data_IF_179343646372
#
_entry.id   IF_179343646372
#
_cell.length_a   1.000
_cell.length_b   1.000
_cell.length_c   1.000
_cell.angle_alpha   90.00
_cell.angle_beta   90.00
_cell.angle_gamma   90.00
#
_symmetry.space_group_name_H-M   'P 1'
#
loop_
_entity.id
_entity.type
_entity.pdbx_description
1 polymer ?
#
# COMPACT_ATOMS: atom_id res chain seq x y z
N UNK A 1 15.71 -3.86 33.04
CA UNK A 1 14.54 -4.97 33.32
C UNK A 1 14.41 -6.03 32.16
N UNK A 2 14.62 -7.52 32.29
CA UNK A 2 15.36 -8.25 31.52
C UNK A 2 13.94 -8.99 30.38
N UNK A 3 13.96 -8.46 29.52
CA UNK A 3 13.28 -8.97 27.83
C UNK A 3 12.75 -10.25 27.83
N UNK A 4 12.35 -11.02 29.48
CA UNK A 4 12.02 -12.17 29.18
C UNK A 4 10.70 -12.93 28.19
N UNK A 5 9.89 -11.61 28.73
CA UNK A 5 8.56 -11.78 27.09
C UNK A 5 8.77 -12.52 25.95
N UNK A 6 9.88 -11.64 25.38
CA UNK A 6 10.43 -12.23 23.87
C UNK A 6 10.81 -13.96 23.72
N UNK A 7 10.87 -14.07 24.12
CA UNK A 7 11.71 -15.47 24.72
C UNK A 7 10.86 -16.83 25.32
N UNK A 8 9.94 -16.21 25.91
CA UNK A 8 9.19 -17.23 26.61
C UNK A 8 8.38 -18.39 25.61
N UNK A 9 8.13 -19.29 25.86
CA UNK A 9 7.24 -21.00 25.11
C UNK A 9 5.63 -20.81 25.80
N UNK A 10 4.93 -21.27 24.62
CA UNK A 10 3.66 -21.54 24.91
C UNK A 10 3.49 -21.57 26.72
N UNK A 11 3.89 -22.52 27.35
CA UNK A 11 3.71 -22.89 28.91
C UNK A 11 3.89 -21.71 29.67
N UNK A 12 4.97 -21.02 29.20
CA UNK A 12 5.44 -19.49 29.70
C UNK A 12 4.27 -18.38 29.63
N UNK A 13 3.82 -18.22 28.35
CA UNK A 13 2.56 -17.80 29.04
C UNK A 13 1.11 -17.88 29.33
N UNK A 14 0.56 -19.89 29.37
CA UNK A 14 -0.50 -19.54 29.38
C UNK A 14 -0.55 -19.60 31.33
N UNK A 15 0.44 -19.48 32.07
CA UNK A 15 0.52 -19.05 33.26
C UNK A 15 -0.13 -17.32 33.85
N UNK A 16 0.38 -16.38 32.67
CA UNK A 16 -0.51 -15.05 32.80
C UNK A 16 -1.91 -15.12 32.61
N UNK A 17 -2.72 -15.98 31.92
CA UNK A 17 -3.76 -15.84 31.38
C UNK A 17 -4.71 -15.31 32.75
N UNK A 18 -5.20 -14.28 32.43
CA UNK A 18 -5.88 -13.09 33.08
C UNK A 18 -5.45 -11.99 33.67
N UNK A 19 -3.77 -12.24 33.07
CA UNK A 19 -3.03 -10.88 33.76
C UNK A 19 -3.15 -9.51 32.40
N UNK A 20 -2.74 -8.55 33.23
CA UNK A 20 -2.74 -7.49 32.27
C UNK A 20 -1.60 -6.79 31.40
N UNK A 21 -1.46 -6.42 30.50
CA UNK A 21 -0.36 -6.34 29.72
C UNK A 21 -0.77 -4.50 29.03
N UNK A 22 0.38 -3.64 29.47
CA UNK A 22 0.59 -1.97 29.39
C UNK A 22 0.75 -1.87 27.76
N UNK A 23 -0.05 -1.81 27.04
CA UNK A 23 0.41 -1.45 25.24
C UNK A 23 0.84 -0.16 25.16
N UNK A 24 1.88 0.09 24.80
CA UNK A 24 2.79 2.15 24.41
C UNK A 24 2.36 2.45 22.79
N UNK A 25 1.57 3.21 23.43
CA UNK A 25 0.98 3.83 21.46
C UNK A 25 1.95 4.72 21.17
N UNK A 26 3.34 5.34 21.90
CA UNK A 26 3.99 5.97 21.11
C UNK A 26 3.51 7.50 21.63
N UNK A 27 2.88 8.44 20.98
CA UNK A 27 2.39 9.97 21.56
C UNK A 27 1.10 9.83 21.91
N UNK A 28 0.14 8.43 21.87
CA UNK A 28 -1.38 8.31 22.39
C UNK A 28 -1.01 7.75 23.81
N UNK A 29 -2.00 7.76 24.48
CA UNK A 29 -2.26 7.10 26.06
C UNK A 29 -1.94 6.01 25.73
N UNK A 30 -1.29 5.48 26.46
CA UNK A 30 -0.84 3.57 26.62
C UNK A 30 -2.01 2.80 27.10
N UNK A 31 -2.58 1.59 27.11
CA UNK A 31 -3.64 1.25 26.53
C UNK A 31 -3.32 -0.50 27.35
N UNK A 32 -4.28 -0.52 28.53
CA UNK A 32 -4.57 -2.30 29.27
C UNK A 32 -5.16 -3.02 28.60
N UNK A 33 -4.11 -3.95 28.40
CA UNK A 33 -4.81 -5.20 27.46
C UNK A 33 -4.69 -6.46 28.66
N UNK A 34 -6.02 -7.36 28.63
CA UNK A 34 -5.95 -8.70 29.42
C UNK A 34 -6.03 -9.44 28.16
N UNK A 35 -4.58 -10.65 28.82
CA UNK A 35 -4.77 -11.54 28.10
C UNK A 35 -5.73 -12.55 28.61
N UNK A 36 -6.76 -13.12 27.69
CA UNK A 36 -7.83 -14.12 27.57
C UNK A 36 -7.66 -15.45 27.98
N UNK A 37 -6.97 -15.49 26.97
CA UNK A 37 -6.47 -17.27 26.59
C UNK A 37 -5.28 -17.10 25.27
N UNK A 38 -4.82 -18.22 25.50
CA UNK A 38 -3.57 -18.88 24.57
C UNK A 38 -3.60 -20.35 23.83
N UNK A 39 -4.00 -20.14 22.32
CA UNK A 39 -4.62 -20.57 21.22
C UNK A 39 -3.62 -21.54 20.68
N UNK A 40 -3.88 -22.41 20.54
CA UNK A 40 -2.55 -23.46 19.69
C UNK A 40 -3.05 -23.26 18.40
N UNK A 41 -2.23 -23.32 17.32
CA UNK A 41 -2.43 -23.21 15.95
C UNK A 41 -1.69 -24.30 15.72
N UNK A 42 -2.91 -26.05 15.30
CA UNK A 42 -2.32 -27.08 15.41
C UNK A 42 -1.69 -27.31 13.66
N UNK A 43 -1.38 -26.55 13.19
CA UNK A 43 -1.22 -27.10 11.55
C UNK A 43 0.32 -26.31 11.54
N UNK A 44 1.36 -26.38 12.15
CA UNK A 44 2.67 -26.08 12.24
C UNK A 44 3.61 -27.33 11.85
N UNK A 45 4.88 -27.22 10.94
CA UNK A 45 5.41 -28.59 11.31
C UNK A 45 5.94 -28.50 12.65
N UNK A 46 6.51 -29.93 13.09
CA UNK A 46 6.52 -30.42 14.85
C UNK A 46 7.58 -29.31 14.62
N UNK A 47 8.70 -28.93 14.01
CA UNK A 47 9.84 -27.85 14.40
C UNK A 47 9.76 -26.23 14.48
N UNK A 48 8.52 -25.99 14.00
CA UNK A 48 7.84 -25.28 14.81
C UNK A 48 6.53 -25.08 15.45
N UNK A 49 7.20 -24.14 16.57
CA UNK A 49 5.74 -24.02 17.29
C UNK A 49 4.82 -22.58 17.35
N UNK A 50 3.51 -22.58 16.80
CA UNK A 50 2.60 -21.79 16.26
C UNK A 50 1.82 -21.31 17.59
N UNK A 51 1.68 -20.40 18.19
CA UNK A 51 0.67 -19.84 19.31
C UNK A 51 0.30 -18.88 19.33
N UNK A 52 -0.97 -18.41 19.24
CA UNK A 52 -1.48 -17.33 19.28
C UNK A 52 -2.10 -16.59 20.99
N UNK A 53 -1.86 -15.43 21.48
CA UNK A 53 -1.93 -14.99 22.81
C UNK A 53 -3.96 -14.16 21.76
N UNK A 54 -5.09 -14.04 22.45
CA UNK A 54 -6.07 -13.24 22.47
C UNK A 54 -5.98 -12.36 23.40
N UNK A 55 -5.78 -11.15 23.90
CA UNK A 55 -6.19 -9.96 25.01
C UNK A 55 -7.54 -9.48 24.34
N UNK A 56 -8.47 -8.68 25.34
CA UNK A 56 -9.14 -8.24 25.52
C UNK A 56 -8.74 -6.76 26.01
N UNK A 57 -9.57 -5.56 25.45
CA UNK A 57 -9.20 -4.30 26.09
C UNK A 57 -10.54 -3.95 27.17
N UNK A 58 -9.93 -3.68 28.88
CA UNK A 58 -10.93 -3.09 29.89
C UNK A 58 -11.93 -1.74 29.66
N UNK A 59 -11.13 -1.42 28.72
CA UNK A 59 -12.38 -0.01 28.49
C UNK A 59 -12.03 0.31 27.07
N UNK A 60 -13.14 0.72 25.78
CA UNK A 60 -13.47 1.10 24.47
C UNK A 60 -12.47 1.45 23.45
N UNK A 61 -11.31 1.06 24.10
CA UNK A 61 -10.06 1.80 23.40
C UNK A 61 -9.84 0.79 22.04
N UNK A 62 -9.86 1.42 21.08
CA UNK A 62 -9.68 0.79 19.86
C UNK A 62 -8.05 0.81 19.78
N UNK A 63 -6.95 0.05 19.41
CA UNK A 63 -5.63 -0.20 18.84
C UNK A 63 -5.58 -0.79 17.66
N UNK A 64 -5.31 0.52 16.81
CA UNK A 64 -5.24 0.01 15.57
C UNK A 64 -3.77 -1.18 14.90
N UNK A 65 -3.99 -2.06 14.17
CA UNK A 65 -3.28 -2.66 14.06
C UNK A 65 -2.04 -2.67 13.83
N UNK A 66 -1.10 -2.95 14.02
CA UNK A 66 0.41 -2.46 14.58
C UNK A 66 1.37 -3.19 15.78
N UNK A 67 2.50 -3.22 15.26
CA UNK A 67 3.45 -3.74 16.09
C UNK A 67 3.69 -2.47 17.93
N UNK A 68 3.10 -2.87 18.46
CA UNK A 68 3.42 -2.03 19.66
C UNK A 68 4.51 -2.40 20.72
N UNK A 69 4.69 -2.01 21.40
CA UNK A 69 6.02 -2.44 22.70
C UNK A 69 5.04 -2.62 24.07
N UNK A 70 4.91 -3.52 24.68
CA UNK A 70 4.39 -3.90 25.72
C UNK A 70 4.62 -4.69 26.54
N UNK A 71 4.15 -4.18 28.03
CA UNK A 71 5.12 -4.71 29.18
C UNK A 71 4.27 -4.95 30.03
N UNK A 72 5.17 -5.99 30.61
CA UNK A 72 4.43 -6.85 31.86
C UNK A 72 4.81 -6.77 33.27
N UNK A 73 4.50 -6.79 34.36
CA UNK A 73 4.97 -6.86 35.61
C UNK A 73 6.33 -7.50 35.85
N UNK A 74 6.15 -8.83 35.44
CA UNK A 74 7.14 -9.89 35.85
C UNK A 74 7.95 -10.16 34.11
N UNK A 75 7.23 -9.99 32.74
CA UNK A 75 7.93 -10.71 31.68
C UNK A 75 8.93 -9.19 31.30
N UNK A 76 8.37 -8.24 31.66
CA UNK A 76 9.43 -7.05 31.01
C UNK A 76 8.93 -6.42 30.12
N UNK A 77 9.42 -5.78 29.19
CA UNK A 77 8.86 -4.89 28.45
C UNK A 77 9.29 -5.48 27.05
N UNK A 78 8.35 -6.03 25.72
CA UNK A 78 8.57 -6.72 24.62
C UNK A 78 7.70 -6.33 23.39
N UNK A 79 8.28 -6.43 22.38
CA UNK A 79 6.90 -6.49 21.17
C UNK A 79 6.16 -7.06 20.62
N UNK A 80 4.50 -7.12 20.62
CA UNK A 80 4.27 -7.54 19.59
C UNK A 80 3.30 -7.14 18.87
N UNK A 81 2.77 -7.74 17.61
CA UNK A 81 2.10 -7.35 16.23
C UNK A 81 0.54 -7.33 17.35
N UNK A 82 -0.05 -6.72 17.40
CA UNK A 82 -1.76 -6.69 17.45
C UNK A 82 -2.69 -6.83 16.64
N UNK A 83 -3.34 -7.43 16.36
CA UNK A 83 -4.39 -7.34 14.97
C UNK A 83 -5.90 -7.31 15.71
N UNK A 84 -6.66 -6.59 15.50
CA UNK A 84 -8.37 -6.67 16.08
C UNK A 84 -8.57 -7.67 15.41
N UNK A 85 -9.52 -7.83 16.35
CA UNK A 85 -10.21 -9.90 15.48
C UNK A 85 -11.73 -8.73 16.43
N UNK A 86 -13.17 -9.25 15.14
CA UNK A 86 -14.39 -9.23 15.43
C UNK A 86 -14.83 -10.64 16.63
N UNK A 87 -14.86 -10.70 17.72
CA UNK A 87 -15.10 -11.90 18.52
C UNK A 87 -16.68 -12.56 18.02
N UNK A 88 -16.45 -13.53 18.22
CA UNK A 88 -17.86 -14.36 17.74
C UNK A 88 -19.00 -14.32 19.02
N UNK A 89 -17.98 -13.50 20.18
CA UNK A 89 -19.32 -13.24 21.74
C UNK A 89 -20.60 -12.26 21.10
N UNK A 90 -21.79 -12.80 21.37
CA UNK A 90 -22.60 -11.54 21.88
C UNK A 90 -22.25 -10.57 22.38
N UNK A 91 -21.63 -9.41 22.81
CA UNK A 91 -21.09 -8.49 23.03
C UNK A 91 -20.43 -7.29 22.00
N UNK A 92 -21.58 -6.88 21.55
CA UNK A 92 -21.29 -5.67 20.00
C UNK A 92 -19.97 -4.87 20.53
N UNK A 93 -19.40 -4.34 21.71
CA UNK A 93 -18.95 -3.54 22.01
C UNK A 93 -17.17 -4.28 22.37
N UNK A 94 -17.42 -5.66 22.53
CA UNK A 94 -15.88 -6.48 23.05
C UNK A 94 -15.13 -6.23 21.82
N UNK A 95 -13.69 -5.48 21.74
CA UNK A 95 -12.40 -5.56 20.87
C UNK A 95 -12.05 -6.72 21.46
N UNK A 96 -11.48 -7.91 20.55
CA UNK A 96 -10.55 -8.60 20.87
C UNK A 96 -9.36 -8.65 19.82
N UNK A 97 -7.88 -8.78 20.60
CA UNK A 97 -6.79 -8.39 19.72
C UNK A 97 -6.37 -10.25 19.60
N UNK A 98 -5.55 -10.19 18.71
CA UNK A 98 -4.38 -11.61 18.20
C UNK A 98 -3.52 -11.44 18.11
N UNK A 99 -2.36 -11.81 18.83
CA UNK A 99 -0.76 -11.58 18.51
C UNK A 99 -0.23 -13.18 18.50
N UNK A 100 -0.16 -13.21 17.05
CA UNK A 100 0.64 -14.44 16.42
C UNK A 100 2.20 -14.87 16.81
N UNK A 101 2.24 -15.85 17.57
CA UNK A 101 4.10 -16.42 17.67
C UNK A 101 4.35 -17.23 16.85
N UNK A 102 5.59 -17.15 16.02
CA UNK A 102 6.29 -18.58 14.88
C UNK A 102 7.39 -18.38 15.53
N UNK A 103 7.91 -19.23 16.21
CA UNK A 103 9.62 -20.00 16.24
C UNK A 103 9.69 -21.22 15.97
N UNK A 104 10.67 -20.87 15.19
CA UNK A 104 11.53 -22.46 15.24
C UNK A 104 12.22 -22.74 15.81
N UNK A 105 11.53 -24.20 17.15
CA UNK A 105 12.60 -25.05 17.72
C UNK A 105 13.55 -26.38 17.41
N UNK A 106 14.95 -25.80 17.04
CA UNK A 106 16.14 -26.67 16.92
C UNK A 106 15.77 -28.15 17.45
N UNK A 107 15.45 -28.97 16.77
CA UNK A 107 15.39 -30.44 17.51
C UNK A 107 16.43 -31.41 18.05
N UNK A 108 16.54 -31.41 19.26
CA UNK A 108 17.93 -32.08 20.22
C UNK A 108 18.27 -33.09 19.57
N UNK A 109 19.00 -33.16 19.19
CA UNK A 109 19.59 -34.61 18.60
C UNK A 109 21.07 -33.84 17.58
N UNK A 110 22.01 -33.61 17.95
CA UNK A 110 23.02 -33.43 16.79
C UNK A 110 24.35 -32.81 17.39
N UNK A 111 25.83 -34.01 17.90
CA UNK A 111 26.45 -33.32 18.61
C UNK A 111 27.83 -32.14 17.80
N UNK A 112 28.48 -31.54 18.79
CA UNK A 112 30.19 -31.34 18.19
C UNK A 112 29.96 -29.88 17.58
N UNK A 113 30.81 -29.11 18.46
CA UNK A 113 31.75 -27.83 18.24
C UNK A 113 31.38 -26.89 18.19
N UNK A 114 31.76 -25.63 19.01
CA UNK A 114 31.74 -24.90 18.97
C UNK A 114 33.04 -23.52 18.44
N UNK A 115 32.85 -22.79 17.28
CA UNK A 115 34.10 -21.63 17.42
C UNK A 115 33.03 -20.46 17.34
N UNK A 116 33.43 -19.38 18.73
CA UNK A 116 33.10 -18.11 18.62
C UNK A 116 33.73 -17.60 18.30
N UNK A 117 33.02 -16.38 17.71
CA UNK A 117 33.18 -14.85 17.39
C UNK A 117 31.92 -13.84 16.95
N UNK A 118 32.01 -13.25 17.91
CA UNK A 118 30.88 -11.87 18.32
C UNK A 118 30.55 -11.50 17.05
N UNK A 119 29.43 -10.99 16.60
CA UNK A 119 29.18 -9.50 16.86
C UNK A 119 27.73 -9.43 16.03
N UNK A 120 27.26 -8.84 17.51
CA UNK A 120 25.94 -8.00 17.64
C UNK A 120 25.10 -7.81 16.30
N UNK A 121 23.82 -8.80 16.06
CA UNK A 121 22.56 -8.19 15.62
C UNK A 121 21.29 -9.03 16.26
N UNK A 122 20.36 -7.86 16.59
CA UNK A 122 19.04 -8.16 17.10
C UNK A 122 18.23 -9.38 16.06
N UNK A 123 17.79 -10.15 16.81
CA UNK A 123 16.50 -11.12 16.07
C UNK A 123 15.55 -9.87 15.58
N UNK A 124 15.46 -10.02 14.68
CA UNK A 124 14.26 -9.63 13.99
C UNK A 124 12.88 -10.23 13.77
N UNK A 125 12.18 -10.48 14.22
CA UNK A 125 10.75 -11.21 14.32
C UNK A 125 10.62 -11.07 12.71
N UNK A 126 10.47 -11.61 12.05
CA UNK A 126 9.81 -11.96 10.77
C UNK A 126 8.38 -12.06 10.63
N UNK A 127 7.57 -10.87 10.41
CA UNK A 127 6.20 -11.35 10.29
C UNK A 127 5.72 -11.08 9.07
N UNK A 128 5.39 -12.29 8.68
CA UNK A 128 4.69 -12.59 6.99
C UNK A 128 3.02 -12.42 7.00
N UNK A 129 2.29 -11.48 6.80
CA UNK A 129 1.27 -10.92 6.71
C UNK A 129 0.63 -11.69 5.47
N UNK A 130 -0.29 -12.92 5.92
CA UNK A 130 -1.37 -13.33 5.34
C UNK A 130 -2.64 -13.61 5.61
N UNK A 131 -3.44 -12.23 5.64
CA UNK A 131 -5.01 -12.51 5.82
C UNK A 131 -5.64 -12.75 4.65
N UNK A 132 -5.80 -14.32 4.20
CA UNK A 132 -6.66 -14.83 3.56
C UNK A 132 -8.10 -15.26 4.03
N UNK A 133 -8.92 -14.09 3.66
CA UNK A 133 -10.40 -14.77 4.24
C UNK A 133 -11.01 -16.00 4.03
N UNK A 134 -11.34 -16.36 4.93
CA UNK A 134 -12.11 -17.53 4.67
C UNK A 134 -12.81 -18.96 5.32
N UNK A 135 -13.60 -18.20 6.45
CA UNK A 135 -14.62 -19.24 6.89
C UNK A 135 -15.99 -18.68 6.81
N UNK A 136 -16.97 -19.31 5.82
CA UNK A 136 -18.27 -19.49 5.23
C UNK A 136 -18.66 -20.76 6.74
N UNK A 137 -19.45 -19.89 8.15
CA UNK A 137 -19.98 -20.69 9.29
C UNK A 137 -21.28 -21.65 8.08
N UNK A 138 -20.54 -22.97 7.55
CA UNK A 138 -22.60 -23.72 7.72
C UNK A 138 -22.77 -24.72 8.66
N UNK A 139 -23.38 -24.50 8.95
CA UNK A 139 -24.21 -25.18 10.64
C UNK A 139 -24.50 -26.64 9.97
N UNK A 140 -24.55 -27.53 11.22
CA UNK A 140 -24.88 -28.65 11.66
C UNK A 140 -26.08 -29.15 11.05
N UNK A 141 -26.35 -30.32 10.60
CA UNK A 141 -27.38 -31.67 11.20
C UNK A 141 -26.16 -32.94 10.34
N UNK A 142 -25.82 -34.09 10.56
CA UNK A 142 -26.50 -34.93 11.41
C UNK A 142 -26.98 -35.70 10.64
N UNK A 143 -26.14 -37.12 10.46
CA UNK A 143 -26.81 -38.37 9.80
C UNK A 143 -25.74 -39.34 9.56
N UNK A 144 -25.06 -40.32 10.18
CA UNK A 144 -24.74 -41.46 10.56
C UNK A 144 -24.09 -42.15 9.32
N UNK A 145 -22.97 -42.83 8.72
CA UNK A 145 -22.41 -44.15 8.13
C UNK A 145 -21.57 -44.38 6.72
N UNK A 146 -20.46 -44.27 7.04
CA UNK A 146 -19.88 -44.40 6.04
C UNK A 146 -18.52 -44.57 5.66
N UNK A 147 -18.02 -45.75 6.11
CA UNK A 147 -16.37 -45.25 6.23
C UNK A 147 -15.92 -45.17 4.28
N UNK A 148 -15.72 -44.44 4.10
CA UNK A 148 -14.86 -43.96 3.04
C UNK A 148 -13.44 -43.88 3.40
N UNK A 149 -12.17 -44.55 2.72
CA UNK A 149 -10.64 -44.17 2.50
C UNK A 149 -10.56 -43.17 1.74
N UNK A 150 -11.36 -41.95 2.30
CA UNK A 150 -10.64 -40.65 1.59
C UNK A 150 -9.29 -40.27 1.53
N UNK A 151 -8.60 -41.02 0.73
CA UNK A 151 -6.74 -40.29 0.59
C UNK A 151 -6.89 -38.82 0.46
N UNK A 152 -7.04 -37.92 1.59
CA UNK A 152 -7.34 -36.52 1.15
C UNK A 152 -5.99 -36.36 0.68
N UNK A 153 -6.09 -36.02 -0.51
CA UNK A 153 -5.47 -35.27 -1.50
C UNK A 153 -4.72 -33.97 -1.37
N UNK A 154 -3.97 -34.02 -0.10
CA UNK A 154 -2.94 -32.70 0.52
C UNK A 154 -2.24 -32.15 -0.80
N UNK A 155 -3.22 -31.51 -2.29
CA UNK A 155 -2.85 -30.50 -3.11
C UNK A 155 -1.31 -30.50 -2.29
N UNK A 156 0.04 -30.63 -2.76
CA UNK A 156 1.43 -30.56 -2.54
C UNK A 156 1.40 -29.13 -3.43
N UNK A 157 1.44 -28.29 -2.85
CA UNK A 157 1.86 -26.80 -3.53
C UNK A 157 3.61 -27.35 -3.54
N UNK A 158 3.45 -27.95 -4.50
CA UNK A 158 4.97 -28.62 -5.37
C UNK A 158 5.72 -26.78 -5.67
N UNK A 159 6.83 -26.44 -5.06
CA UNK A 159 7.98 -25.31 -4.84
C UNK A 159 8.00 -25.34 -6.37
N UNK A 160 7.70 -25.84 -7.66
CA UNK A 160 7.29 -25.72 -8.90
C UNK A 160 6.60 -24.75 -9.06
N UNK A 161 7.15 -23.82 -9.94
CA UNK A 161 6.39 -22.82 -10.96
C UNK A 161 4.88 -23.32 -11.61
N UNK A 162 4.12 -22.84 -11.91
CA UNK A 162 3.00 -22.77 -12.84
C UNK A 162 3.82 -22.00 -14.03
N UNK A 163 3.40 -22.69 -15.21
CA UNK A 163 4.08 -22.43 -16.43
C UNK A 163 2.91 -21.45 -17.16
N UNK A 164 3.77 -19.77 -17.38
CA UNK A 164 3.18 -19.06 -17.23
C UNK A 164 2.74 -17.95 -16.14
N UNK A 165 3.29 -18.65 -15.26
CA UNK A 165 3.17 -17.31 -13.82
C UNK A 165 4.47 -16.58 -13.89
N UNK A 166 4.15 -15.17 -13.43
CA UNK A 166 4.53 -13.73 -13.33
C UNK A 166 5.26 -13.86 -12.72
N UNK A 167 6.62 -13.37 -11.49
CA UNK A 167 7.42 -13.58 -11.04
C UNK A 167 8.17 -12.13 -10.35
N UNK A 168 8.17 -11.33 -9.84
CA UNK A 168 9.25 -10.33 -9.41
C UNK A 168 10.46 -10.87 -8.89
N UNK A 169 11.95 -10.43 -9.32
CA UNK A 169 12.95 -11.08 -8.90
C UNK A 169 13.58 -10.04 -8.75
N UNK A 170 14.57 -9.81 -7.48
CA UNK A 170 15.74 -9.01 -7.14
C UNK A 170 16.95 -8.98 -8.16
N UNK A 171 17.03 -9.06 -8.87
CA UNK A 171 18.24 -9.51 -10.09
C UNK A 171 17.90 -9.09 -11.29
N UNK A 172 19.21 -8.87 -11.79
CA UNK A 172 19.02 -8.43 -12.91
C UNK A 172 18.83 -9.46 -14.32
N UNK A 173 18.90 -10.97 -14.10
CA UNK A 173 18.89 -11.78 -14.59
C UNK A 173 17.36 -13.05 -14.77
N UNK A 174 16.91 -13.81 -15.92
CA UNK A 174 16.09 -14.35 -15.94
C UNK A 174 16.73 -15.87 -15.57
N UNK A 175 16.39 -16.61 -13.99
CA UNK A 175 16.86 -17.88 -13.91
C UNK A 175 16.46 -19.00 -15.07
N UNK A 176 17.06 -19.97 -14.80
CA UNK A 176 16.91 -21.42 -16.10
C UNK A 176 15.57 -21.77 -15.75
N UNK A 177 14.59 -21.38 -16.90
CA UNK A 177 13.14 -21.98 -16.81
C UNK A 177 12.24 -20.76 -16.72
N UNK A 178 13.10 -19.45 -16.65
CA UNK A 178 12.18 -18.35 -16.79
C UNK A 178 12.80 -17.32 -17.68
N UNK A 179 12.04 -16.22 -17.95
CA UNK A 179 12.22 -15.62 -19.35
C UNK A 179 11.92 -14.20 -18.85
N UNK A 180 12.43 -13.05 -19.51
CA UNK A 180 12.42 -11.67 -18.77
C UNK A 180 10.77 -11.12 -19.36
N UNK A 181 10.16 -10.81 -18.72
CA UNK A 181 9.07 -9.81 -19.43
C UNK A 181 9.43 -8.66 -19.94
N UNK A 182 9.96 -8.90 -21.42
CA UNK A 182 10.27 -7.35 -22.04
C UNK A 182 9.56 -7.68 -23.75
N UNK A 183 8.45 -7.98 -23.74
CA UNK A 183 8.00 -8.38 -24.97
C UNK A 183 8.78 -9.53 -25.89
N UNK A 184 9.91 -10.19 -25.95
CA UNK A 184 10.37 -10.98 -26.98
C UNK A 184 9.52 -12.17 -27.32
N UNK A 185 10.10 -12.31 -28.68
CA UNK A 185 8.92 -13.23 -29.24
C UNK A 185 9.66 -14.62 -29.50
N UNK A 186 8.80 -15.63 -29.13
CA UNK A 186 9.25 -17.29 -28.79
C UNK A 186 8.49 -18.23 -29.85
N UNK A 187 9.29 -19.22 -30.15
CA UNK A 187 9.33 -20.01 -30.99
C UNK A 187 8.24 -20.79 -30.47
N UNK A 188 6.70 -20.97 -30.99
CA UNK A 188 5.76 -22.08 -30.69
C UNK A 188 5.94 -24.08 -30.53
N UNK A 189 7.21 -24.08 -31.25
CA UNK A 189 8.15 -25.39 -31.07
C UNK A 189 8.62 -25.63 -30.05
N UNK A 190 9.32 -24.98 -29.16
CA UNK A 190 9.64 -25.07 -28.20
C UNK A 190 9.34 -24.77 -26.80
N UNK A 191 7.60 -23.59 -26.93
CA UNK A 191 7.20 -23.37 -26.08
C UNK A 191 5.50 -24.01 -26.05
N UNK A 192 5.40 -24.94 -26.14
CA UNK A 192 3.46 -25.36 -26.36
C UNK A 192 3.09 -25.35 -25.52
N UNK A 193 3.12 -25.42 -23.92
CA UNK A 193 2.82 -25.54 -23.10
C UNK A 193 2.58 -23.61 -22.70
N UNK A 194 3.47 -22.93 -22.85
CA UNK A 194 3.45 -21.96 -22.62
C UNK A 194 2.32 -20.65 -23.52
N UNK A 195 2.62 -21.40 -25.20
CA UNK A 195 1.79 -20.56 -26.13
C UNK A 195 0.06 -20.77 -26.06
N UNK A 196 -0.27 -21.87 -25.31
CA UNK A 196 -1.31 -22.82 -24.84
C UNK A 196 -2.26 -21.45 -24.09
N UNK A 197 -1.44 -21.09 -22.91
CA UNK A 197 -1.49 -20.22 -22.01
C UNK A 197 -2.07 -18.41 -22.64
N UNK A 198 -0.84 -18.05 -23.09
CA UNK A 198 -0.48 -16.53 -23.53
C UNK A 198 -1.37 -16.65 -24.96
N UNK A 199 -1.49 -17.28 -25.34
CA UNK A 199 -1.71 -17.27 -27.40
C UNK A 199 -1.20 -15.93 -27.97
N UNK A 200 -1.55 -15.01 -28.68
CA UNK A 200 -0.81 -14.32 -29.50
C UNK A 200 -1.35 -12.84 -28.62
N UNK A 201 -1.56 -13.00 -27.68
CA UNK A 201 -2.20 -11.60 -26.83
C UNK A 201 -1.09 -10.58 -26.54
N UNK A 202 0.45 -10.64 -26.58
CA UNK A 202 1.27 -10.11 -26.30
C UNK A 202 2.74 -10.08 -27.85
N UNK A 203 1.87 -10.86 -29.21
CA UNK A 203 2.56 -10.61 -30.40
C UNK A 203 2.98 -11.88 -30.77
N UNK A 204 3.78 -11.93 -31.72
CA UNK A 204 3.99 -13.11 -32.88
C UNK A 204 2.77 -13.29 -33.63
N UNK A 205 2.85 -14.27 -34.54
CA UNK A 205 2.24 -14.70 -35.43
C UNK A 205 1.15 -15.99 -35.57
N UNK A 206 1.17 -16.69 -34.44
CA UNK A 206 0.34 -17.41 -33.96
C UNK A 206 0.74 -19.07 -34.58
N UNK A 207 1.50 -18.70 -35.05
CA UNK A 207 1.42 -20.36 -35.67
C UNK A 207 3.37 -20.37 -35.55
N UNK A 208 4.34 -19.94 -35.68
CA UNK A 208 5.45 -20.61 -35.71
C UNK A 208 6.07 -19.38 -33.79
N UNK A 209 5.10 -18.85 -33.78
CA UNK A 209 5.83 -17.61 -32.86
C UNK A 209 4.80 -16.59 -31.90
N UNK A 210 5.07 -16.28 -30.93
CA UNK A 210 4.26 -15.67 -29.69
C UNK A 210 4.80 -14.96 -29.37
N UNK A 211 4.41 -13.77 -28.56
CA UNK A 211 5.11 -12.96 -27.75
C UNK A 211 5.00 -13.20 -26.12
N UNK A 212 5.74 -12.73 -25.45
CA UNK A 212 5.97 -12.08 -23.90
C UNK A 212 5.31 -11.14 -23.64
N UNK A 213 4.59 -11.09 -22.43
CA UNK A 213 4.27 -10.24 -21.61
C UNK A 213 5.68 -8.80 -21.96
N UNK A 214 5.31 -8.00 -21.85
CA UNK A 214 6.31 -6.31 -21.84
C UNK A 214 5.85 -5.54 -20.30
N UNK A 215 6.67 -6.04 -19.42
CA UNK A 215 6.59 -5.20 -18.19
C UNK A 215 7.88 -3.80 -18.42
N UNK A 216 8.49 -3.49 -19.30
CA UNK A 216 9.55 -2.56 -19.26
C UNK A 216 8.76 -1.15 -18.46
N UNK A 217 9.12 -0.48 -17.89
CA UNK A 217 8.42 0.56 -17.51
C UNK A 217 7.05 0.54 -17.01
N UNK A 218 6.52 -0.46 -16.61
CA UNK A 218 5.11 -0.43 -16.67
C UNK A 218 4.49 -1.12 -15.41
N UNK A 219 3.51 -0.84 -14.86
CA UNK A 219 2.75 -1.53 -13.50
C UNK A 219 1.83 -2.38 -14.06
N UNK A 220 1.51 -3.57 -13.60
CA UNK A 220 0.48 -4.83 -13.52
C UNK A 220 -1.23 -4.14 -13.47
N UNK A 221 -1.92 -4.43 -14.23
CA UNK A 221 -3.30 -4.26 -13.89
C UNK A 221 -4.07 -5.32 -14.08
N UNK A 222 -5.10 -6.05 -12.81
CA UNK A 222 -5.52 -6.86 -12.87
C UNK A 222 -6.43 -6.94 -14.10
N UNK A 223 -7.16 -8.20 -14.93
CA UNK A 223 -8.02 -8.02 -15.88
C UNK A 223 -9.09 -7.96 -15.22
N UNK A 224 -10.37 -7.37 -16.26
CA UNK A 224 -11.76 -7.23 -15.99
C UNK A 224 -12.07 -5.97 -16.07
N UNK A 225 -13.29 -6.20 -15.47
CA UNK A 225 -14.13 -4.53 -14.92
C UNK A 225 -13.98 -4.13 -13.83
N UNK A 226 -13.36 -3.07 -13.66
CA UNK A 226 -13.08 -2.29 -12.66
C UNK A 226 -14.02 -1.53 -11.95
N UNK A 227 -13.64 -1.22 -10.59
CA UNK A 227 -15.42 0.04 -10.06
C UNK A 227 -15.62 1.06 -10.31
N UNK A 228 -14.46 1.70 -11.28
CA UNK A 228 -15.01 3.08 -12.11
C UNK A 228 -15.69 2.58 -13.49
N UNK A 229 -15.43 1.12 -13.97
CA UNK A 229 -16.72 0.35 -14.67
C UNK A 229 -15.73 0.80 -16.39
N UNK A 230 -15.11 0.88 -16.32
CA UNK A 230 -13.42 0.71 -17.15
C UNK A 230 -13.17 -0.65 -17.48
N UNK A 231 -13.05 -1.40 -17.99
CA UNK A 231 -12.46 -3.12 -19.14
C UNK A 231 -11.47 -3.02 -19.10
N UNK A 232 -9.97 -4.27 -18.33
CA UNK A 232 -8.67 -4.51 -19.09
C UNK A 232 -9.41 -5.59 -19.42
N UNK A 233 -8.63 -5.74 -20.61
CA UNK A 233 -7.92 -6.90 -21.11
C UNK A 233 -6.82 -7.09 -21.13
N UNK A 234 -6.32 -8.87 -20.53
CA UNK A 234 -5.18 -9.12 -20.79
C UNK A 234 -4.41 -8.74 -22.05
N UNK A 235 -3.45 -8.47 -21.98
CA UNK A 235 -2.42 -7.68 -23.21
C UNK A 235 -2.81 -6.09 -23.79
N UNK A 236 -3.46 -5.50 -23.06
CA UNK A 236 -3.85 -4.27 -23.07
C UNK A 236 -2.66 -3.23 -22.75
N UNK A 237 -2.25 -2.81 -23.41
CA UNK A 237 -1.51 -1.49 -22.71
C UNK A 237 -2.25 -0.13 -22.48
N UNK A 238 -1.81 0.95 -21.28
CA UNK A 238 -2.18 1.91 -21.27
C UNK A 238 -1.33 3.03 -20.46
N UNK A 239 -2.37 4.10 -20.00
CA UNK A 239 -1.40 4.91 -19.16
C UNK A 239 -0.31 5.89 -19.93
N UNK A 240 0.08 6.82 -18.96
CA UNK A 240 1.02 7.89 -19.63
C UNK A 240 2.21 8.18 -18.14
N UNK A 241 3.68 8.01 -18.58
CA UNK A 241 4.55 8.50 -17.71
C UNK A 241 4.56 9.66 -17.27
N UNK A 242 4.33 10.83 -18.33
CA UNK A 242 4.30 12.39 -18.41
C UNK A 242 3.17 12.45 -18.69
N UNK A 243 1.89 13.65 -17.62
CA UNK A 243 1.27 14.73 -18.42
C UNK A 243 1.46 15.67 -18.51
N UNK A 244 1.14 16.61 -19.30
CA UNK A 244 1.29 17.93 -19.53
C UNK A 244 0.10 18.67 -19.06
N UNK A 245 -0.05 19.68 -17.94
CA UNK A 245 -1.40 19.85 -17.49
C UNK A 245 -2.16 21.28 -18.32
N UNK A 246 -3.07 21.14 -18.68
CA UNK A 246 -3.80 21.74 -19.51
C UNK A 246 -4.57 22.51 -18.63
N UNK A 247 -4.92 23.94 -18.79
CA UNK A 247 -5.70 25.03 -18.20
C UNK A 247 -7.40 24.08 -17.65
N UNK A 248 -8.22 23.11 -17.98
CA UNK A 248 -8.98 22.10 -17.68
C UNK A 248 -8.64 21.45 -16.61
N UNK A 249 -7.10 21.32 -16.09
CA UNK A 249 -6.90 19.97 -15.53
C UNK A 249 -6.30 21.24 -13.84
N UNK A 250 -6.74 22.36 -13.68
CA UNK A 250 -6.44 23.32 -13.22
C UNK A 250 -7.46 23.98 -12.42
N UNK A 251 -7.53 23.87 -10.70
CA UNK A 251 -8.62 24.79 -10.35
C UNK A 251 -8.90 26.26 -10.96
N UNK A 252 -10.42 26.44 -10.81
CA UNK A 252 -10.91 27.87 -11.11
C UNK A 252 -9.96 28.50 -10.53
N UNK A 253 -9.57 29.76 -10.99
CA UNK A 253 -8.79 30.85 -10.27
C UNK A 253 -9.00 32.32 -10.62
N UNK A 254 -9.13 33.04 -10.50
CA UNK A 254 -9.59 34.54 -10.82
C UNK A 254 -7.96 35.62 -10.35
N UNK A 255 -7.60 36.26 -11.35
CA UNK A 255 -6.68 37.28 -10.79
C UNK A 255 -7.84 38.80 -10.65
N UNK A 256 -7.50 38.65 -9.09
CA UNK A 256 -8.42 40.33 -9.33
C UNK A 256 -7.16 41.42 -9.13
N UNK A 257 -7.30 42.33 -10.69
CA UNK A 257 -6.64 43.35 -10.75
C UNK A 257 -6.65 44.77 -9.39
N UNK A 258 -6.99 44.59 -8.33
CA UNK A 258 -6.79 46.10 -7.33
C UNK A 258 -5.87 46.44 -8.14
N UNK A 259 -5.96 47.86 -9.05
CA UNK A 259 -5.26 48.66 -9.45
C UNK A 259 -5.42 49.90 -8.14
N UNK A 260 -4.65 50.21 -7.18
CA UNK A 260 -4.70 51.79 -6.72
C UNK A 260 -4.19 52.51 -7.29
N UNK A 261 -4.68 53.43 -7.99
CA UNK A 261 -4.29 54.57 -8.88
C UNK A 261 -4.22 55.79 -7.86
N UNK A 262 -3.25 56.01 -7.10
CA UNK A 262 -2.87 57.36 -6.27
C UNK A 262 -3.49 58.62 -6.85
N UNK A 263 -4.31 59.22 -6.41
CA UNK A 263 -5.09 60.30 -6.49
C UNK A 263 -4.99 61.45 -5.88
N UNK A 264 -4.98 62.63 -6.14
CA UNK A 264 -4.28 63.91 -5.49
C UNK A 264 -5.90 64.68 -5.64
N UNK A 265 -6.60 65.96 -4.65
CA UNK A 265 -7.24 66.78 -5.12
C UNK A 265 -6.81 68.13 -4.68
N UNK A 266 -5.30 68.16 -5.00
CA UNK A 266 -4.27 69.21 -4.94
C UNK A 266 -4.38 69.66 -6.56
N UNK A 267 -4.24 70.84 -6.68
CA UNK A 267 -3.78 71.08 -8.36
C UNK A 267 -2.47 70.34 -9.03
N UNK A 268 -2.37 70.25 -9.79
CA UNK A 268 -1.62 69.65 -10.93
C UNK A 268 -0.64 70.40 -11.10
N UNK A 269 0.77 70.00 -11.16
CA UNK A 269 2.01 70.90 -10.85
C UNK A 269 2.77 70.27 -12.25
N UNK A 270 2.79 69.23 -12.81
CA UNK A 270 3.47 68.65 -13.62
C UNK A 270 2.71 67.94 -14.79
N UNK A 271 3.02 67.79 -16.20
CA UNK A 271 2.29 67.42 -16.93
C UNK A 271 2.72 65.84 -17.71
N UNK A 272 3.90 65.17 -16.98
CA UNK A 272 4.31 63.90 -17.09
C UNK A 272 3.83 62.81 -16.10
N UNK A 273 3.47 61.68 -16.36
CA UNK A 273 2.83 60.48 -15.42
C UNK A 273 4.12 60.37 -14.54
N UNK A 274 5.02 60.11 -14.66
CA UNK A 274 6.57 59.65 -14.43
C UNK A 274 6.49 60.25 -13.00
N UNK A 275 6.63 59.35 -12.03
CA UNK A 275 6.68 59.56 -10.57
C UNK A 275 5.57 60.65 -10.08
N UNK A 276 4.59 60.94 -10.57
CA UNK A 276 3.42 61.67 -10.53
C UNK A 276 2.30 60.88 -10.62
N UNK A 277 1.28 61.64 -9.61
CA UNK A 277 -0.27 61.08 -9.10
C UNK A 277 -1.10 61.51 -10.23
N UNK A 278 -2.40 61.48 -10.44
CA UNK A 278 -3.55 61.80 -11.11
C UNK A 278 -4.00 63.07 -10.25
N UNK A 279 -3.60 64.36 -10.48
CA UNK A 279 -4.36 65.78 -9.94
C UNK A 279 -5.11 66.23 -9.88
N UNK A 280 -6.03 67.63 -9.61
CA UNK A 280 -6.54 68.08 -10.13
C UNK A 280 -6.61 69.16 -11.09
N UNK A 281 -7.46 69.06 -11.70
CA UNK A 281 -6.98 70.07 -13.63
C UNK A 281 -7.22 71.25 -12.70
N UNK A 282 -6.29 72.38 -13.61
CA UNK A 282 -6.64 73.63 -12.93
C UNK A 282 -7.16 74.62 -14.11
N UNK A 283 -7.92 75.29 -13.70
CA UNK A 283 -8.77 76.58 -14.65
C UNK A 283 -8.73 77.68 -14.25
N UNK A 284 -9.42 78.57 -15.31
CA UNK A 284 -9.61 80.07 -15.15
C UNK A 284 -10.22 80.50 -13.83
N UNK A 285 -10.82 79.47 -13.22
CA UNK A 285 -12.23 80.23 -12.34
C UNK A 285 -11.86 79.25 -10.97
N UNK A 286 -10.70 78.45 -11.24
CA UNK A 286 -9.77 77.89 -9.78
C UNK A 286 -9.07 76.17 -10.13
N UNK A 287 -9.78 75.30 -8.81
CA UNK A 287 -9.24 74.01 -9.47
C UNK A 287 -10.30 73.05 -9.42
N UNK A 288 -10.71 72.41 -10.69
CA UNK A 288 -11.57 71.42 -11.34
C UNK A 288 -11.25 70.05 -10.61
N UNK A 289 -11.87 69.55 -9.71
CA UNK A 289 -11.59 68.24 -9.13
C UNK A 289 -11.72 67.35 -10.33
N UNK A 290 -11.00 66.29 -10.21
CA UNK A 290 -11.07 65.56 -10.93
C UNK A 290 -11.68 64.13 -10.92
N UNK A 291 -11.67 64.15 -9.30
CA UNK A 291 -12.90 63.18 -8.68
C UNK A 291 -13.61 63.43 -7.55
N UNK A 292 -14.42 62.97 -7.03
CA UNK A 292 -15.32 63.70 -6.11
C UNK A 292 -16.24 62.66 -5.16
N UNK A 293 -17.00 63.44 -4.08
CA UNK A 293 -17.28 61.74 -3.12
C UNK A 293 -18.93 61.52 -3.42
N UNK A 294 -18.76 61.59 -4.86
CA UNK A 294 -20.28 60.70 -5.20
C UNK A 294 -20.29 59.79 -6.27
N UNK A 295 -21.47 58.52 -5.94
CA UNK A 295 -21.51 57.79 -7.05
C UNK A 295 -21.21 57.83 -7.98
N UNK A 296 -19.84 57.49 -8.28
CA UNK A 296 -19.63 57.05 -9.83
C UNK A 296 -20.45 56.90 -10.99
N UNK A 297 -20.67 57.61 -12.23
CA UNK A 297 -21.08 57.55 -13.43
C UNK A 297 -20.99 56.32 -14.19
N UNK A 298 -19.89 55.57 -13.81
CA UNK A 298 -19.43 54.55 -14.65
C UNK A 298 -18.05 53.96 -13.96
N UNK A 299 -17.73 52.78 -13.96
CA UNK A 299 -16.37 52.34 -13.86
C UNK A 299 -14.81 52.83 -15.00
N UNK A 300 -14.11 52.96 -14.09
CA UNK A 300 -12.49 52.94 -15.38
C UNK A 300 -12.46 51.65 -15.66
N UNK A 301 -12.27 51.17 -16.98
CA UNK A 301 -12.26 50.06 -17.10
C UNK A 301 -11.09 49.76 -17.22
N UNK A 302 -10.27 49.98 -16.38
CA UNK A 302 -8.51 49.49 -16.12
C UNK A 302 -8.23 48.30 -15.95
N UNK A 303 -8.15 47.20 -17.37
CA UNK A 303 -8.09 46.02 -17.53
C UNK A 303 -6.12 45.83 -17.23
N UNK A 304 -5.81 45.43 -15.73
CA UNK A 304 -4.25 45.08 -15.70
C UNK A 304 -4.40 44.13 -16.65
N UNK A 305 -3.17 44.13 -17.52
CA UNK A 305 -2.61 42.79 -18.45
C UNK A 305 -1.94 41.87 -16.69
N UNK A 306 -2.96 40.73 -16.75
CA UNK A 306 -2.29 39.95 -16.36
C UNK A 306 -1.62 38.31 -16.95
N UNK A 307 -0.24 38.44 -17.18
CA UNK A 307 0.10 37.59 -18.32
C UNK A 307 -0.08 35.89 -18.04
N UNK A 308 -0.36 35.23 -18.96
CA UNK A 308 -0.49 33.97 -18.68
C UNK A 308 1.10 33.10 -17.88
N UNK A 309 1.00 32.28 -17.28
CA UNK A 309 1.82 31.70 -16.45
C UNK A 309 1.85 30.42 -16.98
N UNK A 310 3.01 29.62 -17.26
CA UNK A 310 3.18 28.26 -17.10
C UNK A 310 3.60 27.85 -18.76
N UNK A 311 4.79 27.37 -18.66
CA UNK A 311 5.39 26.90 -20.18
C UNK A 311 4.62 25.59 -20.85
N UNK A 312 3.57 24.89 -20.29
CA UNK A 312 3.26 24.04 -20.82
C UNK A 312 3.87 22.55 -20.50
N UNK A 313 4.96 22.29 -19.80
CA UNK A 313 5.73 21.54 -19.81
C UNK A 313 5.28 20.35 -18.90
N UNK A 314 5.37 19.09 -19.30
CA UNK A 314 4.86 17.36 -19.19
C UNK A 314 5.46 17.69 -17.75
N UNK A 315 4.65 16.99 -16.75
CA UNK A 315 5.25 16.71 -15.48
C UNK A 315 5.49 14.93 -15.30
N UNK A 316 5.96 14.64 -14.43
CA UNK A 316 5.90 13.63 -13.73
C UNK A 316 4.66 12.67 -13.43
N UNK A 317 4.40 11.59 -13.50
CA UNK A 317 2.81 11.49 -13.63
C UNK A 317 3.17 9.24 -13.08
N UNK A 318 4.18 8.91 -12.58
CA UNK A 318 4.74 7.89 -11.66
C UNK A 318 4.43 8.21 -10.32
N UNK A 319 4.27 7.25 -9.32
CA UNK A 319 3.95 6.90 -8.29
C UNK A 319 5.59 6.68 -7.78
N UNK A 320 5.77 7.13 -6.63
CA UNK A 320 7.17 6.32 -6.39
C UNK A 320 6.84 5.03 -6.61
N UNK A 321 8.41 4.61 -7.23
CA UNK A 321 8.21 2.77 -7.51
C UNK A 321 9.65 2.36 -7.51
N UNK A 322 10.01 1.28 -7.33
CA UNK A 322 10.68 0.44 -6.63
C UNK A 322 10.93 -0.38 -8.10
N UNK A 323 12.25 -0.43 -8.57
CA UNK A 323 12.33 -1.24 -9.62
C UNK A 323 12.62 -2.77 -9.29
N UNK A 324 12.36 -3.46 -9.64
CA UNK A 324 12.47 -5.56 -9.78
C UNK A 324 12.33 -5.90 -11.09
N UNK A 325 12.85 -7.09 -11.25
CA UNK A 325 13.06 -7.65 -12.73
C UNK A 325 11.43 -8.61 -13.01
N UNK A 326 10.73 -8.26 -13.64
CA UNK A 326 9.83 -9.40 -14.16
C UNK A 326 10.07 -10.35 -14.87
N UNK A 327 9.88 -12.07 -14.16
CA UNK A 327 10.52 -13.23 -15.30
C UNK A 327 9.00 -13.84 -15.50
N UNK A 328 8.69 -14.21 -16.76
CA UNK A 328 7.45 -15.54 -16.63
C UNK A 328 7.83 -16.69 -17.08
N UNK A 329 7.99 -18.01 -15.97
CA UNK A 329 8.28 -19.62 -15.90
C UNK A 329 7.70 -20.26 -17.48
N UNK A 330 8.89 -20.14 -18.31
CA UNK A 330 8.65 -20.98 -19.20
C UNK A 330 8.45 -22.38 -19.19
N UNK A 331 8.68 -22.99 -17.64
CA UNK A 331 8.66 -24.58 -17.76
C UNK A 331 8.29 -24.57 -16.27
N UNK A 332 7.39 -25.69 -15.57
CA UNK A 332 6.69 -25.91 -14.47
C UNK A 332 5.74 -26.45 -14.69
N UNK A 333 4.45 -26.59 -13.58
CA UNK A 333 3.76 -27.12 -13.39
C UNK A 333 1.93 -26.74 -14.49
N UNK A 334 1.61 -27.58 -15.37
CA UNK A 334 0.37 -26.35 -16.18
C UNK A 334 -0.65 -26.41 -15.39
N UNK A 335 -1.32 -25.58 -15.45
CA UNK A 335 -2.38 -24.58 -14.33
C UNK A 335 -3.53 -25.61 -15.29
N UNK A 336 -4.10 -26.43 -14.61
CA UNK A 336 -5.49 -27.29 -15.04
C UNK A 336 -6.92 -26.14 -14.77
N UNK A 337 -7.67 -26.26 -15.24
CA UNK A 337 -8.85 -25.46 -15.21
C UNK A 337 -10.65 -26.56 -14.92
N UNK A 338 -10.03 -27.34 -13.57
CA UNK A 338 -11.32 -27.77 -12.99
C UNK A 338 -12.16 -27.12 -11.64
#
# INVERSE_FOLDING_TARGET
>A
MSEKGSQLPRSGFVEYVGETFTVHRGTDADTALRLREVVESGDGPEEWAQFTLRFEAADRTHVDQGSYRVTHPELGSFRLALVPVTTADPDPDAVAYEAVFTRHEPTAGGDGVSSQSSSRRGVLASILGVAAGGSLLGQLFGGAGGRASGTSSVAQASGEPLVGEIRGFGFDFAPQGWAQCNGQILPVSQNQALFSLLGTRYGGDGRSTFGLPDLQGRVPVHQGRGPEGRTYRMGQTGGNATVSLSTGELPSHSHENELDLPVSTAKGTATSPDENVLAAQPDARGTVPIYGDGDGDGAMDVAGAVGATGDGRAHENRPPYQTVNYCIALTGVYPSRD
#
